data_IF_164365321958
#
_entry.id   IF_164365321958
#
_cell.length_a   1.000
_cell.length_b   1.000
_cell.length_c   1.000
_cell.angle_alpha   90.00
_cell.angle_beta   90.00
_cell.angle_gamma   90.00
#
_symmetry.space_group_name_H-M   'P 1'
#
loop_
_entity.id
_entity.type
_entity.pdbx_description
1 polymer ?
#
# COMPACT_ATOMS: atom_id res chain seq x y z
N UNK A 1 21.77 -25.56 59.33
CA UNK A 1 19.79 -25.87 58.98
C UNK A 1 19.64 -24.71 58.70
N UNK A 2 19.55 -24.01 57.99
CA UNK A 2 19.14 -22.70 57.39
C UNK A 2 17.58 -22.80 57.27
N UNK A 3 16.83 -22.26 58.01
CA UNK A 3 15.15 -22.36 57.00
C UNK A 3 15.37 -21.73 56.14
N UNK A 4 14.81 -22.19 55.01
CA UNK A 4 15.00 -22.14 53.77
C UNK A 4 13.41 -20.99 53.91
N UNK A 5 13.36 -19.78 54.03
CA UNK A 5 12.30 -19.16 54.58
C UNK A 5 10.93 -19.43 52.89
N UNK A 6 10.09 -19.42 53.11
CA UNK A 6 8.88 -19.98 52.49
C UNK A 6 8.67 -19.49 51.15
N UNK A 7 9.23 -19.52 50.08
CA UNK A 7 9.52 -18.93 48.68
C UNK A 7 8.19 -19.10 48.34
N UNK A 8 7.45 -17.66 48.23
CA UNK A 8 6.43 -18.41 47.19
C UNK A 8 6.15 -18.43 46.27
N UNK A 9 5.50 -19.35 44.83
CA UNK A 9 5.67 -19.42 43.86
C UNK A 9 4.70 -18.49 43.70
N UNK A 10 4.69 -18.01 41.96
CA UNK A 10 3.96 -16.61 41.82
C UNK A 10 3.86 -16.99 40.87
N UNK A 11 2.75 -17.42 40.11
CA UNK A 11 2.58 -17.52 38.78
C UNK A 11 2.64 -16.36 37.90
N UNK A 12 2.74 -15.97 36.24
CA UNK A 12 2.14 -14.52 35.79
C UNK A 12 0.87 -14.29 36.17
N UNK A 13 0.02 -13.57 35.47
CA UNK A 13 -1.21 -12.51 35.96
C UNK A 13 -2.25 -13.87 35.03
N UNK A 14 -1.64 -14.77 34.02
CA UNK A 14 -2.25 -15.41 33.06
C UNK A 14 -2.24 -17.47 33.64
N UNK A 15 -1.39 -17.49 35.02
CA UNK A 15 -1.09 -18.17 35.81
C UNK A 15 -0.46 -19.90 34.84
N UNK A 16 0.03 -19.61 33.83
CA UNK A 16 0.89 -20.39 32.71
C UNK A 16 2.39 -20.42 33.90
N UNK A 17 3.09 -19.59 33.69
CA UNK A 17 4.54 -19.63 33.96
C UNK A 17 4.80 -19.43 35.30
N UNK A 18 5.79 -20.59 35.94
CA UNK A 18 6.15 -19.92 36.86
C UNK A 18 7.31 -19.23 37.46
N UNK A 19 6.78 -18.25 38.24
CA UNK A 19 7.80 -17.25 38.59
C UNK A 19 8.36 -17.80 40.43
N UNK A 20 9.63 -17.00 40.93
CA UNK A 20 9.53 -17.08 42.37
C UNK A 20 9.74 -15.79 43.06
N UNK A 21 9.12 -15.07 43.60
CA UNK A 21 9.21 -13.85 44.49
C UNK A 21 10.75 -13.87 45.28
N UNK A 22 11.75 -12.62 44.91
CA UNK A 22 12.64 -13.21 45.13
C UNK A 22 12.88 -10.92 45.82
N UNK A 23 13.85 -11.40 47.18
CA UNK A 23 14.34 -9.68 47.44
C UNK A 23 15.26 -8.98 46.30
N UNK A 24 14.97 -7.66 46.28
CA UNK A 24 15.61 -7.33 45.34
C UNK A 24 17.28 -7.05 45.44
N UNK A 25 17.79 -7.46 46.63
CA UNK A 25 18.92 -7.39 47.25
C UNK A 25 19.56 -8.77 46.77
N UNK A 26 18.80 -9.82 46.31
CA UNK A 26 19.06 -11.40 46.00
C UNK A 26 20.01 -11.52 44.88
N UNK A 27 21.23 -12.31 45.11
CA UNK A 27 22.04 -12.46 43.70
C UNK A 27 21.26 -12.98 42.81
N UNK A 28 19.68 -14.06 42.93
CA UNK A 28 18.82 -14.46 41.65
C UNK A 28 18.25 -13.25 41.06
N UNK A 29 17.98 -12.32 41.54
CA UNK A 29 17.56 -10.81 41.24
C UNK A 29 18.69 -10.09 40.44
N UNK A 30 20.17 -10.19 40.94
CA UNK A 30 21.08 -8.92 39.75
C UNK A 30 22.10 -9.96 39.18
N UNK A 31 21.67 -10.96 38.93
CA UNK A 31 22.31 -11.83 37.37
C UNK A 31 24.02 -12.04 37.54
N UNK A 32 24.62 -11.70 39.07
CA UNK A 32 26.02 -11.59 38.75
C UNK A 32 25.93 -13.24 39.93
N UNK A 33 26.19 -14.15 39.36
CA UNK A 33 27.16 -14.99 40.36
C UNK A 33 28.34 -14.45 40.99
N UNK A 34 28.91 -14.30 41.59
CA UNK A 34 30.38 -14.14 42.67
C UNK A 34 31.37 -14.99 41.57
N UNK A 35 31.51 -14.07 40.85
CA UNK A 35 33.11 -13.88 40.03
C UNK A 35 33.76 -12.86 40.40
N UNK A 36 34.06 -13.17 41.67
CA UNK A 36 35.31 -11.75 41.58
C UNK A 36 36.54 -12.57 41.07
N UNK A 37 36.75 -11.63 39.84
CA UNK A 37 37.73 -11.15 38.86
C UNK A 37 37.35 -10.78 38.15
N UNK A 38 38.68 -9.30 38.20
CA UNK A 38 38.86 -8.35 36.99
C UNK A 38 38.85 -8.98 35.41
N UNK A 39 37.94 -9.04 34.95
CA UNK A 39 38.47 -8.93 33.22
C UNK A 39 37.61 -7.84 32.93
N UNK A 40 38.59 -6.91 32.06
CA UNK A 40 37.87 -5.40 30.93
C UNK A 40 37.04 -5.91 29.93
N UNK A 41 36.22 -4.77 30.44
CA UNK A 41 34.81 -4.47 29.06
C UNK A 41 35.18 -4.86 27.52
N UNK A 42 34.52 -6.23 27.47
CA UNK A 42 34.07 -5.85 25.71
C UNK A 42 32.94 -6.12 25.39
N UNK A 43 32.63 -4.76 24.97
CA UNK A 43 31.50 -5.02 24.10
C UNK A 43 30.92 -5.81 23.14
N UNK A 44 30.16 -6.39 22.66
CA UNK A 44 30.02 -6.94 22.00
C UNK A 44 28.76 -7.05 20.89
N UNK A 45 28.91 -5.98 20.15
CA UNK A 45 27.82 -5.20 18.91
C UNK A 45 27.01 -6.39 18.50
N UNK A 46 26.17 -6.82 18.97
CA UNK A 46 25.32 -8.19 17.72
C UNK A 46 24.63 -6.99 17.42
N UNK A 47 24.83 -6.53 16.41
CA UNK A 47 24.29 -5.96 15.05
C UNK A 47 23.04 -6.16 14.73
N UNK A 48 21.99 -5.43 15.51
CA UNK A 48 20.43 -5.81 14.78
C UNK A 48 20.33 -5.35 13.72
N UNK A 49 20.06 -6.17 12.46
CA UNK A 49 19.70 -6.07 11.48
C UNK A 49 18.46 -4.80 11.28
N UNK A 50 18.05 -3.35 11.61
CA UNK A 50 17.26 -2.82 11.68
C UNK A 50 16.65 -2.44 10.16
N UNK A 51 15.65 -3.40 9.33
CA UNK A 51 15.52 -3.19 8.42
C UNK A 51 14.10 -1.58 7.85
N UNK A 52 14.90 -0.91 8.12
CA UNK A 52 14.45 0.49 7.83
C UNK A 52 13.93 0.48 6.52
N UNK A 53 12.62 0.79 6.02
CA UNK A 53 11.70 0.37 4.33
C UNK A 53 11.19 2.45 4.75
N UNK A 54 12.39 2.37 4.29
CA UNK A 54 11.65 3.94 3.58
C UNK A 54 11.31 4.31 2.68
N UNK A 55 9.89 4.49 2.64
CA UNK A 55 8.76 4.38 1.38
C UNK A 55 9.17 6.05 0.91
N UNK A 56 10.49 6.17 0.06
CA UNK A 56 10.44 7.39 -0.90
C UNK A 56 9.33 7.41 -2.34
N UNK A 57 8.55 7.95 -2.02
CA UNK A 57 7.74 8.50 -2.93
C UNK A 57 8.08 9.62 -4.18
N UNK A 58 8.52 8.96 -5.41
CA UNK A 58 9.05 9.88 -6.50
C UNK A 58 8.19 9.12 -7.46
N UNK A 59 7.13 10.29 -8.03
CA UNK A 59 6.64 10.42 -9.03
C UNK A 59 7.19 10.90 -10.33
N UNK A 60 6.89 10.19 -11.27
CA UNK A 60 7.77 10.82 -12.91
C UNK A 60 7.66 10.37 -14.05
N UNK A 61 7.41 10.25 -14.88
CA UNK A 61 6.99 10.12 -16.37
C UNK A 61 7.49 8.14 -17.08
N UNK A 62 6.68 8.32 -17.86
CA UNK A 62 6.20 7.09 -18.46
C UNK A 62 7.76 7.14 -20.06
N UNK A 63 8.11 6.08 -20.24
CA UNK A 63 8.38 5.84 -21.42
C UNK A 63 8.13 4.69 -22.09
N UNK A 64 7.32 4.81 -23.02
CA UNK A 64 7.05 3.31 -23.93
C UNK A 64 8.31 2.36 -24.37
N UNK A 65 8.88 1.72 -24.49
CA UNK A 65 9.05 0.37 -25.21
C UNK A 65 8.60 -0.90 -25.07
N UNK A 66 8.65 -1.16 -26.71
CA UNK A 66 7.82 -2.43 -27.33
C UNK A 66 9.62 -3.68 -28.01
N UNK A 67 9.28 -4.92 -27.58
CA UNK A 67 9.47 -5.50 -28.34
C UNK A 67 10.33 -6.29 -27.82
N UNK A 68 10.92 -7.80 -28.07
CA UNK A 68 10.64 -8.83 -28.80
C UNK A 68 11.10 -9.90 -28.13
N UNK A 69 10.07 -11.47 -28.53
CA UNK A 69 10.46 -12.91 -28.33
C UNK A 69 11.67 -12.83 -29.43
N UNK A 70 12.74 -13.81 -28.63
CA UNK A 70 13.49 -14.88 -29.20
C UNK A 70 13.65 -16.04 -28.16
N UNK A 71 12.83 -17.30 -28.47
CA UNK A 71 13.49 -18.58 -27.81
C UNK A 71 15.18 -19.10 -28.38
N UNK A 72 15.64 -19.66 -27.40
CA UNK A 72 16.61 -20.92 -27.55
C UNK A 72 17.08 -21.51 -26.35
N UNK A 73 16.83 -23.00 -26.21
CA UNK A 73 16.80 -23.59 -24.93
C UNK A 73 18.63 -23.94 -25.20
N UNK A 74 18.73 -23.95 -24.19
CA UNK A 74 20.21 -24.97 -23.52
C UNK A 74 20.07 -25.32 -22.23
N UNK A 75 20.49 -26.40 -22.23
CA UNK A 75 20.73 -27.47 -20.97
C UNK A 75 22.07 -27.15 -20.66
N UNK A 76 22.20 -27.07 -19.29
CA UNK A 76 23.39 -26.91 -18.54
C UNK A 76 23.45 -27.95 -17.73
N UNK A 77 24.42 -28.81 -18.04
CA UNK A 77 24.34 -30.18 -16.60
C UNK A 77 25.21 -29.55 -15.44
N UNK A 78 25.09 -29.98 -14.07
CA UNK A 78 25.75 -29.65 -12.86
C UNK A 78 27.23 -30.53 -13.09
N UNK A 79 28.35 -29.72 -13.24
CA UNK A 79 29.59 -30.46 -13.04
C UNK A 79 29.94 -30.34 -11.09
N UNK A 80 30.19 -31.62 -11.20
CA UNK A 80 30.30 -31.75 -9.34
C UNK A 80 32.59 -32.05 -9.64
N UNK A 81 32.74 -30.67 -9.22
CA UNK A 81 34.20 -30.78 -8.47
C UNK A 81 34.19 -31.36 -7.43
N UNK A 82 35.11 -33.12 -7.56
CA UNK A 82 35.95 -33.54 -6.71
C UNK A 82 36.94 -32.59 -5.74
N UNK A 83 36.83 -32.56 -4.62
CA UNK A 83 38.40 -31.75 -4.12
C UNK A 83 39.26 -33.04 -3.84
N UNK A 84 40.62 -33.70 -3.96
CA UNK A 84 41.38 -34.40 -3.62
C UNK A 84 41.81 -34.41 -2.47
N UNK A 85 42.52 -35.39 -2.10
CA UNK A 85 43.16 -35.93 -1.04
C UNK A 85 44.53 -34.97 -0.85
N UNK A 86 44.70 -34.53 0.60
CA UNK A 86 45.84 -34.46 0.83
C UNK A 86 45.81 -34.54 2.53
N UNK A 87 46.82 -35.82 2.59
CA UNK A 87 47.62 -35.90 3.80
C UNK A 87 48.60 -35.18 4.06
N UNK A 88 48.57 -34.63 5.77
CA UNK A 88 48.80 -34.04 6.92
C UNK A 88 49.44 -34.52 7.80
N UNK A 89 50.67 -34.94 8.66
CA UNK A 89 51.00 -35.77 9.73
C UNK A 89 50.34 -34.82 10.97
N UNK A 90 49.60 -35.56 11.95
CA UNK A 90 49.12 -34.67 13.08
C UNK A 90 50.01 -35.35 13.76
N UNK A 91 50.83 -34.13 14.13
CA UNK A 91 51.73 -34.16 15.97
C UNK A 91 50.89 -34.10 16.55
N UNK A 92 50.60 -35.00 17.63
CA UNK A 92 50.23 -34.90 18.95
C UNK A 92 50.18 -33.77 20.09
N UNK A 93 49.27 -32.87 19.45
CA UNK A 93 49.08 -31.55 20.34
C UNK A 93 47.75 -32.13 21.41
N UNK A 94 48.18 -31.99 22.19
CA UNK A 94 46.80 -32.21 23.51
C UNK A 94 46.06 -31.83 23.24
N UNK A 95 45.03 -32.28 23.74
CA UNK A 95 43.23 -31.98 23.46
C UNK A 95 43.33 -30.52 24.24
N UNK A 96 42.56 -28.99 23.75
CA UNK A 96 42.24 -28.36 24.43
C UNK A 96 41.21 -28.65 25.54
N UNK A 97 41.87 -28.80 26.61
CA UNK A 97 40.87 -28.89 27.88
C UNK A 97 39.77 -27.57 27.64
N UNK A 98 38.71 -28.23 27.25
CA UNK A 98 37.36 -27.69 27.60
C UNK A 98 37.00 -27.14 28.86
N UNK A 99 37.47 -25.61 29.14
CA UNK A 99 37.18 -25.26 30.45
C UNK A 99 35.43 -24.68 30.04
N UNK A 100 34.78 -26.13 30.39
CA UNK A 100 32.80 -25.70 29.92
C UNK A 100 32.77 -24.53 31.46
N UNK A 101 32.76 -23.78 31.13
CA UNK A 101 31.89 -22.81 31.77
C UNK A 101 30.65 -23.26 31.58
N UNK A 102 30.08 -24.71 32.27
CA UNK A 102 28.70 -24.80 31.85
C UNK A 102 27.88 -24.16 32.36
N UNK A 103 26.94 -23.52 31.18
CA UNK A 103 25.55 -21.82 31.48
C UNK A 103 24.96 -23.10 32.61
N UNK A 104 25.09 -22.13 33.69
CA UNK A 104 23.86 -22.48 35.10
C UNK A 104 22.34 -22.15 34.58
N UNK A 105 21.86 -22.95 35.20
CA UNK A 105 20.18 -22.79 34.50
C UNK A 105 19.63 -21.33 34.82
N UNK A 106 20.33 -20.56 35.86
CA UNK A 106 20.05 -19.53 36.99
C UNK A 106 20.16 -18.30 35.33
N UNK A 107 21.97 -18.24 34.79
CA UNK A 107 22.62 -17.63 33.56
C UNK A 107 21.31 -17.91 32.33
N UNK A 108 21.09 -18.85 32.36
CA UNK A 108 20.29 -19.14 31.19
C UNK A 108 18.69 -18.72 30.87
N UNK A 109 17.88 -18.94 32.65
CA UNK A 109 16.92 -18.47 32.93
C UNK A 109 17.40 -16.86 33.12
N UNK A 110 17.58 -15.95 33.41
CA UNK A 110 18.28 -14.74 33.46
C UNK A 110 17.93 -13.91 31.84
N UNK A 111 18.35 -14.82 30.99
CA UNK A 111 18.61 -14.25 29.62
C UNK A 111 17.28 -14.47 28.97
N UNK A 112 16.80 -15.79 29.14
CA UNK A 112 14.91 -15.60 28.92
C UNK A 112 13.63 -15.09 29.29
N UNK A 113 13.86 -14.67 30.44
CA UNK A 113 13.36 -14.38 31.03
C UNK A 113 13.77 -13.28 32.69
N UNK A 114 13.62 -12.31 31.77
CA UNK A 114 14.75 -11.05 32.45
C UNK A 114 13.76 -11.05 33.91
N UNK A 115 14.51 -10.17 35.12
CA UNK A 115 13.46 -10.11 36.36
C UNK A 115 12.60 -8.93 35.84
N UNK A 116 11.73 -9.12 36.71
CA UNK A 116 10.45 -8.04 36.35
C UNK A 116 10.25 -7.28 37.79
N UNK A 117 10.22 -6.31 38.43
CA UNK A 117 9.84 -5.16 39.55
C UNK A 117 8.20 -5.67 39.69
N UNK A 118 8.20 -6.57 41.10
CA UNK A 118 6.43 -7.13 41.69
C UNK A 118 6.08 -5.37 42.56
N UNK A 119 5.49 -4.76 41.27
CA UNK A 119 4.99 -3.57 41.23
C UNK A 119 3.63 -4.19 42.41
N UNK A 120 3.83 -3.46 43.72
CA UNK A 120 2.45 -3.54 44.30
C UNK A 120 1.26 -2.57 43.65
N UNK A 121 0.45 -2.76 43.19
CA UNK A 121 -0.66 -2.52 42.12
C UNK A 121 -1.25 -1.05 42.98
N UNK A 122 -0.23 -1.03 43.85
CA UNK A 122 -1.18 0.06 44.62
C UNK A 122 -0.67 1.07 44.84
N UNK A 123 0.11 1.49 44.51
CA UNK A 123 1.22 3.00 44.38
C UNK A 123 1.05 3.92 43.05
N UNK A 124 0.87 3.06 41.78
CA UNK A 124 0.97 3.67 40.62
C UNK A 124 -0.36 4.15 40.14
N UNK A 125 -1.35 4.14 40.93
CA UNK A 125 -2.70 4.32 41.24
C UNK A 125 -2.64 5.90 42.04
N UNK A 126 -1.54 6.29 42.89
CA UNK A 126 -2.16 7.47 43.79
C UNK A 126 -0.97 8.46 43.00
N UNK A 127 0.08 8.07 42.37
CA UNK A 127 0.79 9.12 41.76
C UNK A 127 -0.07 9.97 40.53
N UNK A 128 -0.91 8.77 39.90
CA UNK A 128 -1.95 9.81 39.15
C UNK A 128 -3.13 10.50 39.62
N UNK A 129 -3.30 10.31 40.68
CA UNK A 129 -3.91 11.14 41.32
C UNK A 129 -3.87 12.34 41.56
N UNK A 130 -2.43 12.63 42.14
CA UNK A 130 -2.14 13.86 42.95
C UNK A 130 -1.56 14.72 41.98
N UNK A 131 -1.39 14.13 40.68
CA UNK A 131 -0.73 14.99 39.44
C UNK A 131 -1.80 15.65 38.73
N UNK A 132 -3.28 15.67 39.13
CA UNK A 132 -4.31 16.26 38.31
C UNK A 132 -4.83 17.45 39.06
N UNK A 133 -4.11 17.65 40.35
CA UNK A 133 -4.92 19.46 41.05
C UNK A 133 -4.07 20.35 41.53
N UNK A 134 -2.93 20.55 40.91
CA UNK A 134 -2.09 21.13 41.16
C UNK A 134 -1.22 22.05 39.51
N UNK A 135 -2.49 23.00 39.26
CA UNK A 135 -2.15 23.89 38.13
C UNK A 135 -1.47 25.22 38.98
N UNK A 136 -0.03 25.50 38.45
CA UNK A 136 0.31 27.11 38.53
C UNK A 136 0.95 27.38 39.35
N UNK A 137 2.35 27.72 39.36
CA UNK A 137 3.28 28.40 40.01
C UNK A 137 5.09 28.53 40.05
N UNK A 138 5.45 29.18 39.40
CA UNK A 138 7.12 29.75 39.74
C UNK A 138 7.98 28.86 40.42
N UNK A 139 8.85 28.26 39.42
CA UNK A 139 10.69 28.56 40.06
C UNK A 139 11.09 28.52 41.18
N UNK A 140 12.03 27.01 41.90
CA UNK A 140 12.95 27.40 42.61
C UNK A 140 13.98 26.05 41.99
N UNK A 141 14.72 26.10 42.07
CA UNK A 141 16.25 24.99 42.40
C UNK A 141 15.55 24.89 43.66
N UNK A 142 16.19 22.95 44.29
CA UNK A 142 16.42 22.52 45.20
C UNK A 142 16.88 21.05 44.71
N UNK A 143 18.44 21.00 44.37
CA UNK A 143 19.05 20.05 44.97
C UNK A 143 18.72 18.74 46.22
N UNK A 144 17.07 17.92 45.69
CA UNK A 144 16.79 16.77 47.05
C UNK A 144 17.97 15.73 46.24
N UNK A 145 19.33 15.56 46.54
CA UNK A 145 19.42 14.19 46.57
C UNK A 145 18.53 13.40 47.54
N UNK A 146 17.22 12.49 47.07
CA UNK A 146 16.87 11.62 48.30
C UNK A 146 18.06 10.57 48.34
N UNK A 147 19.21 10.84 49.36
CA UNK A 147 19.62 9.51 50.12
C UNK A 147 18.28 9.58 51.57
N UNK A 148 17.53 8.27 51.34
CA UNK A 148 16.88 8.25 52.17
C UNK A 148 16.60 7.17 51.81
N UNK A 149 17.15 6.12 52.72
CA UNK A 149 16.62 4.70 53.99
C UNK A 149 16.08 3.89 52.98
N UNK A 150 17.06 2.79 52.79
CA UNK A 150 16.76 1.41 53.62
C UNK A 150 15.60 1.31 54.16
N UNK A 151 14.27 0.04 53.40
CA UNK A 151 13.32 -0.86 53.99
C UNK A 151 12.63 -0.97 53.24
N UNK A 152 12.18 -0.77 52.05
CA UNK A 152 11.49 -1.53 50.87
C UNK A 152 11.55 -2.28 50.50
N UNK A 153 11.54 -3.99 50.85
CA UNK A 153 12.26 -5.01 50.31
C UNK A 153 11.17 -5.29 48.78
N UNK A 154 12.14 -4.20 47.63
CA UNK A 154 11.04 -4.11 46.17
C UNK A 154 11.50 -5.81 46.38
N UNK A 155 10.36 -6.58 45.92
CA UNK A 155 10.38 -8.10 45.23
C UNK A 155 10.36 -7.74 43.85
N UNK A 156 10.97 -8.84 43.45
CA UNK A 156 11.01 -8.97 42.00
C UNK A 156 10.79 -10.47 41.53
N UNK A 157 9.91 -10.32 40.36
CA UNK A 157 9.87 -11.60 40.00
C UNK A 157 10.45 -12.28 39.20
N UNK A 158 11.64 -13.85 39.26
CA UNK A 158 12.73 -14.38 38.83
C UNK A 158 11.82 -15.69 38.32
N UNK A 159 12.37 -15.99 37.53
CA UNK A 159 11.83 -17.56 36.88
C UNK A 159 12.07 -18.65 37.95
N UNK A 160 11.03 -19.72 38.37
CA UNK A 160 11.68 -20.24 39.46
C UNK A 160 12.77 -21.58 38.54
N UNK A 161 13.48 -21.54 39.44
CA UNK A 161 14.54 -23.15 38.93
C UNK A 161 14.13 -24.33 39.75
N UNK A 162 12.79 -24.77 40.27
CA UNK A 162 12.83 -25.83 40.37
C UNK A 162 12.08 -26.93 39.82
N UNK A 163 12.89 -27.84 39.76
CA UNK A 163 12.56 -29.14 38.74
C UNK A 163 11.06 -29.67 38.45
N UNK A 164 10.36 -29.94 37.39
CA UNK A 164 9.48 -30.20 36.86
C UNK A 164 8.82 -32.18 37.51
N UNK A 165 7.75 -31.70 38.07
CA UNK A 165 7.80 -33.40 38.20
C UNK A 165 6.85 -33.59 36.83
N UNK A 166 6.30 -35.22 36.70
CA UNK A 166 5.53 -35.64 35.59
C UNK A 166 3.81 -34.54 36.05
N UNK A 167 3.71 -34.85 37.00
CA UNK A 167 2.53 -33.97 37.71
C UNK A 167 1.96 -33.00 37.39
N UNK A 168 3.55 -31.95 37.72
CA UNK A 168 3.45 -30.36 36.77
C UNK A 168 2.76 -30.37 35.08
N UNK A 169 3.30 -30.92 34.41
CA UNK A 169 3.35 -31.23 33.35
C UNK A 169 1.82 -31.58 32.71
N UNK A 170 0.95 -32.76 33.57
CA UNK A 170 -0.13 -32.75 33.35
C UNK A 170 -1.24 -31.35 34.22
N UNK A 171 -0.76 -30.98 34.99
CA UNK A 171 -1.76 -29.79 35.38
C UNK A 171 -1.18 -28.90 34.18
N UNK A 172 -0.38 -28.42 33.62
CA UNK A 172 -0.05 -27.56 32.91
C UNK A 172 -0.78 -27.54 31.40
N UNK A 173 -0.82 -28.85 31.29
CA UNK A 173 -2.05 -28.88 30.39
C UNK A 173 -2.99 -28.86 30.87
N UNK A 174 -4.07 -29.11 32.07
CA UNK A 174 -5.25 -28.65 32.34
C UNK A 174 -5.16 -28.10 32.28
N UNK A 175 -4.73 -27.06 32.42
CA UNK A 175 -4.10 -25.52 32.72
C UNK A 175 -5.12 -24.85 31.55
N UNK A 176 -4.26 -25.31 30.46
CA UNK A 176 -3.97 -24.99 29.02
C UNK A 176 -5.70 -25.06 28.44
N UNK A 177 -6.08 -26.57 29.04
CA UNK A 177 -7.68 -26.86 28.38
C UNK A 177 -8.20 -26.42 28.80
N UNK A 178 -8.92 -25.79 30.14
CA UNK A 178 -9.56 -24.90 31.17
C UNK A 178 -9.03 -23.32 30.00
N UNK A 179 -7.90 -22.95 30.28
CA UNK A 179 -8.18 -21.89 29.18
C UNK A 179 -8.68 -21.38 28.01
N UNK A 180 -8.48 -22.74 27.29
CA UNK A 180 -9.16 -22.68 25.72
C UNK A 180 -10.61 -22.82 25.76
N UNK A 181 -11.15 -23.91 26.66
CA UNK A 181 -13.05 -23.57 26.93
C UNK A 181 -13.12 -22.28 27.87
N UNK A 182 -12.69 -21.76 28.48
CA UNK A 182 -12.91 -20.31 28.93
C UNK A 182 -13.00 -19.01 28.15
N UNK A 183 -11.94 -19.05 27.51
CA UNK A 183 -11.88 -17.90 26.62
C UNK A 183 -12.47 -18.22 25.06
N UNK A 184 -12.96 -19.61 25.53
CA UNK A 184 -14.01 -20.20 24.17
C UNK A 184 -12.66 -20.13 22.36
N UNK A 185 -11.68 -20.40 22.93
CA UNK A 185 -11.02 -20.95 21.58
C UNK A 185 -11.44 -21.79 20.71
N UNK A 186 -11.27 -21.81 19.52
CA UNK A 186 -11.68 -22.58 18.36
C UNK A 186 -10.83 -23.69 18.35
N UNK A 187 -11.41 -24.88 18.29
CA UNK A 187 -10.79 -26.35 18.04
C UNK A 187 -10.23 -26.67 16.58
N UNK A 188 -11.04 -26.22 15.87
CA UNK A 188 -10.51 -26.64 14.60
C UNK A 188 -10.29 -25.42 13.13
N UNK A 189 -9.92 -25.10 12.16
CA UNK A 189 -10.10 -23.88 11.67
C UNK A 189 -9.07 -23.49 11.03
N UNK A 190 -9.41 -22.15 10.29
CA UNK A 190 -8.67 -20.71 10.84
C UNK A 190 -7.72 -20.97 11.79
N UNK A 191 -6.51 -20.05 12.00
CA UNK A 191 -5.36 -19.95 12.78
C UNK A 191 -6.38 -18.72 14.28
N UNK A 192 -6.40 -19.73 15.52
CA UNK A 192 -7.41 -19.11 16.59
C UNK A 192 -6.09 -18.19 17.34
N UNK A 193 -6.54 -16.69 17.09
CA UNK A 193 -5.08 -15.98 17.88
C UNK A 193 -5.47 -16.11 19.63
N UNK A 194 -6.45 -16.50 20.07
CA UNK A 194 -7.11 -16.91 20.98
C UNK A 194 -5.66 -17.86 21.66
N UNK A 195 -6.06 -19.30 20.80
CA UNK A 195 -5.07 -20.52 21.02
C UNK A 195 -4.35 -20.16 20.93
N UNK A 196 -3.46 -19.46 19.88
CA UNK A 196 -2.17 -19.21 19.69
C UNK A 196 -1.63 -18.71 20.71
N UNK A 197 -2.17 -17.77 21.23
CA UNK A 197 -1.28 -16.88 22.27
C UNK A 197 -1.50 -18.22 23.70
N UNK A 198 -2.50 -18.83 24.42
CA UNK A 198 -2.52 -19.69 25.55
C UNK A 198 -1.56 -20.44 24.87
N UNK A 199 -1.00 -21.08 23.76
CA UNK A 199 0.13 -22.05 23.77
C UNK A 199 1.07 -21.14 23.33
N UNK A 200 1.25 -19.97 22.88
CA UNK A 200 2.55 -19.17 23.05
C UNK A 200 2.89 -19.12 24.72
N UNK A 201 1.79 -19.10 25.45
CA UNK A 201 2.15 -19.21 27.04
C UNK A 201 2.73 -20.22 27.59
N UNK A 202 1.83 -21.02 27.23
CA UNK A 202 2.50 -22.74 27.13
C UNK A 202 3.93 -23.37 27.19
N UNK A 203 4.27 -22.75 25.66
CA UNK A 203 5.67 -22.90 25.03
C UNK A 203 6.49 -22.40 25.83
N UNK A 204 6.46 -21.09 26.34
CA UNK A 204 7.31 -20.13 26.77
C UNK A 204 7.36 -21.05 28.66
N UNK A 205 6.07 -21.47 29.39
CA UNK A 205 6.41 -22.68 30.31
C UNK A 205 7.37 -23.22 30.30
N UNK A 206 7.23 -24.45 28.84
CA UNK A 206 7.83 -25.47 28.57
C UNK A 206 9.25 -24.80 28.23
N UNK A 207 9.50 -24.01 28.15
CA UNK A 207 10.98 -23.18 27.55
C UNK A 207 11.80 -23.06 29.12
N UNK A 208 11.05 -22.57 29.97
CA UNK A 208 11.76 -22.84 31.43
C UNK A 208 12.37 -24.02 31.80
N UNK A 209 10.83 -25.34 32.20
CA UNK A 209 11.03 -26.61 32.55
C UNK A 209 12.17 -27.18 31.57
N UNK A 210 12.55 -26.86 30.26
CA UNK A 210 13.43 -27.07 29.52
C UNK A 210 14.98 -26.79 30.18
N UNK A 211 14.80 -25.60 30.17
CA UNK A 211 15.95 -24.88 30.97
C UNK A 211 16.55 -25.33 32.23
N UNK A 212 15.68 -25.42 32.88
CA UNK A 212 15.66 -25.74 34.28
C UNK A 212 16.45 -26.87 34.31
N UNK A 213 16.38 -28.21 33.51
CA UNK A 213 16.74 -29.46 33.50
C UNK A 213 18.36 -29.81 32.01
N UNK A 214 18.32 -28.66 30.84
CA UNK A 214 18.93 -28.71 30.53
C UNK A 214 19.48 -26.93 29.50
N UNK A 215 19.78 -26.46 30.20
CA UNK A 215 20.22 -24.65 29.82
C UNK A 215 20.51 -24.57 28.34
N UNK A 216 21.23 -25.70 27.33
CA UNK A 216 21.62 -25.18 26.11
C UNK A 216 20.55 -25.27 24.99
N UNK A 217 19.78 -26.53 25.86
CA UNK A 217 18.28 -27.06 24.86
C UNK A 217 17.47 -25.93 25.47
N UNK A 218 17.19 -25.20 26.49
CA UNK A 218 16.25 -24.18 26.83
C UNK A 218 16.36 -23.63 25.82
N UNK A 219 17.98 -22.46 25.49
CA UNK A 219 18.09 -21.41 24.82
C UNK A 219 17.66 -21.54 22.91
N UNK A 220 18.08 -23.33 22.96
CA UNK A 220 17.96 -23.43 21.56
C UNK A 220 16.36 -23.47 20.95
N UNK A 221 15.52 -24.07 22.27
CA UNK A 221 13.99 -24.04 21.97
C UNK A 221 13.66 -22.82 22.19
N UNK A 222 13.94 -21.93 22.70
CA UNK A 222 13.54 -20.18 22.65
C UNK A 222 14.03 -19.84 21.21
N UNK A 223 15.08 -19.73 20.68
CA UNK A 223 15.77 -19.11 19.59
C UNK A 223 14.30 -19.90 18.34
N UNK A 224 14.65 -21.30 18.09
CA UNK A 224 13.30 -22.27 17.31
C UNK A 224 12.38 -21.56 17.17
N UNK A 225 11.82 -21.22 18.51
CA UNK A 225 10.47 -20.84 19.09
C UNK A 225 10.27 -19.34 18.32
N UNK A 226 11.00 -18.51 18.66
CA UNK A 226 11.18 -17.27 17.76
C UNK A 226 11.60 -17.18 16.32
N UNK A 227 12.05 -18.59 15.75
CA UNK A 227 12.20 -18.23 14.00
C UNK A 227 10.97 -18.94 14.16
N UNK A 228 10.17 -19.73 14.54
CA UNK A 228 8.46 -20.39 14.14
C UNK A 228 8.20 -19.05 14.02
N UNK A 229 7.73 -18.37 15.13
CA UNK A 229 6.55 -16.79 14.84
C UNK A 229 7.34 -16.06 14.14
N UNK A 230 8.53 -15.70 13.62
CA UNK A 230 9.10 -15.20 12.86
C UNK A 230 8.50 -15.58 10.68
N UNK A 231 8.35 -16.54 11.14
CA UNK A 231 8.43 -17.44 9.70
C UNK A 231 6.90 -17.69 9.33
N UNK A 232 6.11 -17.82 10.49
CA UNK A 232 4.30 -17.50 10.76
C UNK A 232 3.80 -16.01 10.13
N UNK A 233 4.73 -14.87 10.96
CA UNK A 233 4.22 -13.44 10.59
C UNK A 233 4.85 -13.51 8.82
N UNK A 234 5.74 -13.63 8.89
CA UNK A 234 6.20 -13.56 6.85
C UNK A 234 4.87 -14.24 6.45
N UNK A 235 4.31 -15.18 6.44
CA UNK A 235 3.42 -16.15 5.67
C UNK A 235 1.94 -14.94 5.78
N UNK A 236 1.93 -14.85 7.19
CA UNK A 236 0.90 -13.43 7.44
C UNK A 236 0.87 -12.36 6.42
N UNK A 237 1.97 -11.47 6.21
CA UNK A 237 2.30 -10.86 5.11
C UNK A 237 1.91 -10.68 3.85
N UNK A 238 2.57 -11.93 3.44
CA UNK A 238 2.28 -12.78 2.06
C UNK A 238 1.01 -13.19 1.52
N UNK A 239 -0.42 -13.33 2.85
CA UNK A 239 -1.50 -13.81 2.74
C UNK A 239 -2.07 -12.40 2.18
N UNK A 240 -1.64 -11.66 3.11
CA UNK A 240 -2.24 -9.97 3.29
C UNK A 240 -1.75 -9.31 1.70
N UNK A 241 -0.81 -9.13 1.39
CA UNK A 241 -0.19 -8.92 -0.09
C UNK A 241 -0.96 -9.61 -1.25
N UNK A 242 -1.30 -10.95 -1.14
CA UNK A 242 -1.71 -11.45 -2.09
C UNK A 242 -3.11 -11.40 -2.21
N UNK A 243 -4.21 -11.49 -1.09
CA UNK A 243 -5.07 -10.47 -0.89
C UNK A 243 -5.59 -9.65 -1.44
N UNK A 244 -4.86 -8.40 -0.96
CA UNK A 244 -4.73 -6.64 -1.44
C UNK A 244 -4.52 -6.76 -2.94
N UNK A 245 -3.67 -7.76 -3.43
CA UNK A 245 -3.52 -7.77 -5.37
C UNK A 245 -4.73 -8.59 -5.74
N UNK A 246 -5.38 -9.55 -5.10
CA UNK A 246 -6.53 -9.97 -5.34
C UNK A 246 -8.10 -9.03 -5.80
N UNK A 247 -7.99 -8.00 -4.82
CA UNK A 247 -8.73 -7.33 -4.60
C UNK A 247 -8.43 -6.20 -5.64
N UNK A 248 -7.29 -5.53 -6.12
CA UNK A 248 -7.23 -4.69 -6.70
C UNK A 248 -7.61 -5.06 -8.29
N UNK A 249 -6.86 -6.46 -9.01
CA UNK A 249 -6.96 -6.94 -9.81
C UNK A 249 -8.76 -8.01 -10.16
N UNK A 250 -10.03 -7.79 -8.71
CA UNK A 250 -10.79 -7.67 -9.39
C UNK A 250 -11.66 -5.97 -9.66
N UNK A 251 -10.91 -5.22 -9.36
CA UNK A 251 -11.32 -3.42 -9.50
C UNK A 251 -10.68 -2.78 -10.65
N UNK A 252 -9.76 -3.47 -10.74
CA UNK A 252 -9.04 -3.29 -12.17
C UNK A 252 -10.01 -4.05 -13.78
N UNK A 253 -10.03 -4.71 -13.18
CA UNK A 253 -11.28 -5.47 -14.11
C UNK A 253 -12.74 -5.05 -14.68
N UNK A 254 -12.99 -4.53 -13.15
CA UNK A 254 -14.54 -3.58 -13.68
C UNK A 254 -14.28 -2.32 -13.92
N UNK A 255 -13.43 -2.02 -13.71
CA UNK A 255 -13.41 -0.39 -14.39
C UNK A 255 -12.85 -0.55 -15.68
N UNK A 256 -11.93 -1.71 -15.69
CA UNK A 256 -11.58 -1.65 -17.63
C UNK A 256 -13.29 -2.35 -18.08
N UNK A 257 -14.04 -2.96 -17.91
CA UNK A 257 -15.20 -2.69 -18.00
C UNK A 257 -16.46 -1.59 -18.06
N UNK A 258 -16.39 -0.95 -17.52
CA UNK A 258 -16.93 0.33 -17.30
C UNK A 258 -16.49 0.91 -18.26
N UNK A 259 -14.90 1.35 -18.46
CA UNK A 259 -14.22 2.11 -19.65
C UNK A 259 -15.11 1.43 -21.07
N UNK A 260 -14.70 0.53 -21.09
CA UNK A 260 -15.29 -0.51 -22.29
C UNK A 260 -16.76 -0.16 -22.91
N UNK A 261 -17.39 -0.21 -21.54
CA UNK A 261 -19.20 0.04 -22.37
C UNK A 261 -19.32 1.76 -22.02
N UNK A 262 -18.54 2.58 -21.45
CA UNK A 262 -18.48 4.40 -21.71
C UNK A 262 -17.59 4.64 -23.15
N UNK A 263 -16.59 3.94 -23.46
CA UNK A 263 -16.09 4.12 -24.82
C UNK A 263 -17.03 3.80 -25.91
N UNK A 264 -18.11 2.87 -26.01
CA UNK A 264 -18.73 2.51 -26.79
C UNK A 264 -20.04 3.34 -26.71
N UNK A 265 -20.81 3.92 -25.68
CA UNK A 265 -21.49 4.78 -25.51
C UNK A 265 -21.29 5.65 -26.87
N UNK A 266 -19.88 6.51 -26.34
CA UNK A 266 -19.49 7.65 -26.89
C UNK A 266 -19.08 7.17 -28.50
N UNK A 267 -18.81 6.18 -28.90
CA UNK A 267 -18.48 5.96 -30.04
C UNK A 267 -20.18 6.10 -31.16
N UNK A 268 -21.31 5.51 -29.71
CA UNK A 268 -22.48 5.58 -30.73
C UNK A 268 -23.01 6.95 -30.67
N UNK A 269 -22.72 7.74 -30.00
CA UNK A 269 -23.31 9.36 -30.41
C UNK A 269 -22.31 9.84 -30.40
N UNK A 270 -21.46 9.85 -31.01
CA UNK A 270 -20.50 10.39 -31.97
C UNK A 270 -20.78 10.31 -33.65
N UNK A 271 -20.93 9.15 -33.62
CA UNK A 271 -22.55 7.99 -35.23
C UNK A 271 -23.27 8.93 -35.30
N UNK A 272 -24.18 9.15 -34.41
CA UNK A 272 -25.15 9.23 -34.50
C UNK A 272 -25.24 10.92 -34.86
N UNK A 273 -24.60 11.95 -33.88
CA UNK A 273 -24.22 13.05 -34.24
C UNK A 273 -23.90 13.30 -35.41
N UNK A 274 -22.64 12.47 -36.26
CA UNK A 274 -22.37 12.57 -37.18
C UNK A 274 -23.01 12.40 -38.31
N UNK A 275 -23.85 11.31 -38.54
CA UNK A 275 -25.03 11.14 -39.22
C UNK A 275 -26.37 12.93 -39.30
N UNK A 276 -26.37 13.04 -38.16
CA UNK A 276 -27.26 14.30 -37.70
C UNK A 276 -26.70 15.71 -38.78
N UNK A 277 -25.69 15.72 -38.50
CA UNK A 277 -24.51 16.80 -39.15
C UNK A 277 -24.30 17.03 -40.99
N UNK A 278 -24.45 15.54 -41.68
CA UNK A 278 -24.58 14.82 -42.64
C UNK A 278 -25.82 15.47 -42.99
N UNK A 279 -26.92 14.71 -42.36
CA UNK A 279 -28.81 15.32 -42.84
C UNK A 279 -28.58 16.51 -42.82
N UNK A 280 -28.22 17.44 -41.97
CA UNK A 280 -28.47 18.80 -41.90
C UNK A 280 -27.69 19.84 -43.21
N UNK A 281 -26.52 18.80 -43.59
CA UNK A 281 -25.72 19.44 -44.69
C UNK A 281 -26.67 19.15 -46.07
N UNK A 282 -27.03 18.05 -46.04
CA UNK A 282 -27.59 17.87 -47.00
C UNK A 282 -28.96 18.49 -47.35
N UNK A 283 -30.02 18.84 -46.19
CA UNK A 283 -30.77 19.99 -46.35
C UNK A 283 -30.52 21.37 -46.96
N UNK A 284 -28.64 21.71 -46.08
CA UNK A 284 -28.63 23.05 -46.90
C UNK A 284 -28.30 22.97 -47.90
N UNK A 285 -27.51 21.96 -48.06
CA UNK A 285 -26.71 21.59 -49.77
C UNK A 285 -28.36 22.22 -51.10
N UNK A 286 -29.48 21.00 -50.39
CA UNK A 286 -30.69 20.63 -51.29
C UNK A 286 -31.48 22.48 -51.44
N UNK A 287 -31.22 23.49 -50.53
CA UNK A 287 -31.87 24.60 -50.26
C UNK A 287 -31.40 25.13 -51.14
N UNK A 288 -29.70 25.37 -50.95
CA UNK A 288 -28.89 26.42 -52.05
C UNK A 288 -29.29 26.34 -53.31
N UNK A 289 -28.98 24.44 -53.78
CA UNK A 289 -29.08 24.21 -55.15
C UNK A 289 -30.68 24.76 -56.07
N UNK A 290 -31.55 24.39 -55.17
CA UNK A 290 -32.85 25.43 -55.28
C UNK A 290 -33.12 26.58 -55.46
N UNK A 291 -32.66 27.80 -54.47
CA UNK A 291 -31.68 28.66 -54.33
C UNK A 291 -31.48 29.54 -55.90
N UNK A 292 -30.22 28.72 -55.84
CA UNK A 292 -29.71 29.07 -57.39
C UNK A 292 -30.19 28.27 -58.75
N UNK A 293 -30.88 28.13 -58.61
CA UNK A 293 -31.80 27.17 -59.86
C UNK A 293 -33.13 28.16 -59.96
N UNK A 294 -33.44 28.74 -58.93
CA UNK A 294 -34.78 29.76 -59.02
C UNK A 294 -34.10 31.12 -59.13
N UNK A 295 -33.07 31.34 -58.55
CA UNK A 295 -32.37 32.86 -59.27
C UNK A 295 -32.19 32.61 -60.41
N UNK A 296 -31.11 31.59 -61.10
CA UNK A 296 -31.06 31.56 -62.65
C UNK A 296 -31.96 32.04 -63.23
N UNK A 297 -33.29 30.84 -63.05
CA UNK A 297 -34.66 31.18 -63.90
C UNK A 297 -35.24 31.92 -64.15
N UNK A 298 -35.21 33.12 -62.43
CA UNK A 298 -35.66 34.60 -62.64
C UNK A 298 -34.57 35.55 -63.36
N UNK A 299 -33.16 35.47 -63.57
CA UNK A 299 -32.31 35.88 -64.32
C UNK A 299 -32.70 35.40 -65.82
N UNK A 300 -32.84 34.13 -66.44
CA UNK A 300 -33.04 33.95 -67.28
C UNK A 300 -34.16 35.08 -68.22
N UNK A 301 -35.57 34.45 -66.92
CA UNK A 301 -36.85 35.32 -67.84
C UNK A 301 -36.47 36.52 -67.51
N UNK A 302 -36.00 37.37 -66.79
CA UNK A 302 -35.25 38.83 -67.11
C UNK A 302 -34.59 39.48 -68.30
N UNK A 303 -33.77 38.44 -68.59
CA UNK A 303 -32.69 38.61 -69.53
C UNK A 303 -33.67 38.62 -70.65
N UNK A 304 -34.77 37.41 -71.23
CA UNK A 304 -35.70 37.31 -71.86
C UNK A 304 -36.48 38.48 -72.41
N UNK A 305 -37.03 39.06 -71.13
CA UNK A 305 -37.90 39.87 -71.10
C UNK A 305 -37.34 41.64 -71.65
N UNK A 306 -35.91 41.74 -71.03
CA UNK A 306 -35.19 43.07 -71.39
C UNK A 306 -34.56 42.74 -73.01
N UNK A 307 -34.41 42.00 -73.47
CA UNK A 307 -34.33 41.04 -74.89
C UNK A 307 -35.53 41.84 -75.68
N UNK A 308 -36.91 41.29 -75.36
CA UNK A 308 -37.96 41.28 -75.76
C UNK A 308 -38.24 43.10 -75.75
N UNK A 309 -38.27 43.45 -74.68
CA UNK A 309 -38.47 45.11 -74.67
C UNK A 309 -37.14 45.60 -75.51
N UNK A 310 -36.43 45.54 -75.90
CA UNK A 310 -34.91 46.16 -76.86
C UNK A 310 -35.29 45.81 -78.11
N UNK A 311 -35.87 44.25 -78.01
CA UNK A 311 -36.73 44.68 -80.18
C UNK A 311 -38.21 45.35 -80.19
N UNK A 312 -38.68 45.35 -79.42
CA UNK A 312 -39.63 46.19 -79.20
C UNK A 312 -39.86 48.10 -78.84
N UNK A 313 -38.72 47.97 -78.34
CA UNK A 313 -38.34 50.25 -78.42
C UNK A 313 -37.73 49.72 -79.62
N UNK A 314 -37.05 49.27 -80.29
CA UNK A 314 -36.40 48.94 -81.60
C UNK A 314 -37.14 49.37 -82.85
N UNK A 315 -38.34 49.13 -82.45
CA UNK A 315 -39.69 48.87 -83.75
C UNK A 315 -39.88 50.17 -83.62
N UNK A 316 -40.51 50.59 -82.30
CA UNK A 316 -40.94 51.75 -81.91
C UNK A 316 -40.19 52.68 -82.88
N UNK A 317 -38.94 53.00 -82.57
CA UNK A 317 -37.80 53.80 -83.54
C UNK A 317 -37.75 53.66 -84.67
N UNK A 318 -38.05 52.61 -85.27
CA UNK A 318 -38.15 52.58 -86.53
C UNK A 318 -39.01 53.17 -87.37
N UNK A 319 -40.03 52.80 -86.59
CA UNK A 319 -41.67 53.97 -87.21
C UNK A 319 -41.54 55.37 -86.73
N UNK A 320 -41.33 55.55 -85.71
CA UNK A 320 -41.12 56.95 -85.56
C UNK A 320 -40.24 57.40 -86.48
N UNK A 321 -38.73 57.08 -86.72
CA UNK A 321 -38.17 57.48 -87.72
C UNK A 321 -39.00 57.12 -89.30
N UNK A 322 -39.40 56.25 -89.98
CA UNK A 322 -40.66 56.42 -91.18
C UNK A 322 -41.37 57.51 -91.10
N UNK A 323 -42.55 57.61 -89.86
CA UNK A 323 -42.98 58.69 -89.58
C UNK A 323 -42.91 59.97 -90.13
N UNK A 324 -41.18 60.19 -88.56
CA UNK A 324 -40.83 61.63 -89.11
C UNK A 324 -40.11 61.83 -90.93
N UNK A 325 -39.81 60.67 -91.15
CA UNK A 325 -39.12 60.87 -92.80
C UNK A 325 -40.56 61.15 -93.71
N UNK A 326 -41.61 60.38 -93.53
CA UNK A 326 -43.08 60.95 -94.35
C UNK A 326 -43.32 62.26 -93.79
N UNK A 327 -43.38 62.25 -92.55
CA UNK A 327 -43.72 64.08 -92.28
C UNK A 327 -42.76 64.97 -93.18
N UNK A 328 -41.37 64.93 -93.17
CA UNK A 328 -40.13 65.83 -94.02
C UNK A 328 -40.53 65.32 -95.11
N UNK A 329 -41.02 64.55 -96.29
CA UNK A 329 -41.28 64.49 -97.35
C UNK A 329 -42.61 64.89 -97.92
N UNK A 330 -43.77 65.12 -96.88
CA UNK A 330 -44.52 65.77 -96.90
C UNK A 330 -44.57 67.22 -97.11
N UNK A 331 -43.96 67.92 -95.98
CA UNK A 331 -43.14 69.05 -95.75
C UNK A 331 -42.36 69.59 -96.75
N UNK A 332 -41.42 68.48 -97.51
CA UNK A 332 -40.65 68.82 -99.00
C UNK A 332 -41.65 68.92 -99.98
N UNK A 333 -42.73 68.14 -100.14
CA UNK A 333 -43.76 68.06 -101.11
C UNK A 333 -44.24 69.37 -100.79
N UNK A 334 -44.94 69.85 -100.00
CA UNK A 334 -45.61 71.09 -99.64
C UNK A 334 -44.75 72.27 -99.83
N UNK A 335 -43.07 72.26 -99.84
CA UNK A 335 -42.33 73.15 -100.67
C UNK A 335 -41.84 73.08 -101.85
N UNK A 336 -42.09 71.91 -102.19
CA UNK A 336 -42.25 71.95 -103.90
C UNK A 336 -43.19 72.51 -104.74
N UNK A 337 -44.56 72.09 -103.89
CA UNK A 337 -45.84 72.69 -104.23
C UNK A 337 -45.77 74.60 -104.47
N UNK A 338 -45.45 75.12 -103.44
CA UNK A 338 -45.57 76.40 -103.37
C UNK A 338 -44.04 77.13 -104.03
N UNK A 339 -43.44 75.75 -104.57
CA UNK A 339 -41.96 76.82 -105.87
C UNK A 339 -42.31 76.70 -107.49
N UNK A 340 -43.85 75.29 -107.41
CA UNK A 340 -44.26 75.24 -108.98
C UNK A 340 -45.69 75.97 -109.19
N UNK A 341 -46.01 77.04 -108.70
CA UNK A 341 -47.13 77.92 -108.74
C UNK A 341 -46.40 78.75 -109.82
N UNK A 342 -47.07 78.81 -111.33
CA UNK A 342 -46.64 79.63 -112.43
C UNK A 342 -47.45 81.08 -112.25
N UNK A 343 -46.64 81.62 -112.50
CA UNK A 343 -47.04 83.33 -113.17
C UNK A 343 -48.20 83.15 -113.96
N UNK A 344 -49.06 83.96 -114.26
CA UNK A 344 -50.09 84.18 -114.70
C UNK A 344 -50.73 85.76 -114.33
N UNK A 345 -50.84 86.72 -115.13
CA UNK A 345 -51.07 87.94 -115.05
C UNK A 345 -50.71 89.21 -113.74
#
# INVERSE_FOLDING_TARGET
MTHAGNVTNVYDEKGTVLYRAVPYNSPAANGKGDDSDNVEDREVDFAGTAIVNASVVSGGASFVARAKASRMGRSVGVSFSALADGSSAVAKKEAPKLIQNSLTPEQALATLFPPEPLQGEEEEKKEKKEKNEEGFGHQARNTFCSTREFGESKWMKVAAIDHTSRLDCVHLQDHLNRRCKEENARPSGVLCTIREGIYTDGLRELIRQTTVLCPERGLLLAELATEMQQTTNKYDILFDSASQYAVRKAIERDMRSYLFDDKKSMESEVRRLENRVNELRAKRDGMIKRFEEQKQSELNRHEEEVKYLKKANQQIISEIKRITALEKANAAAAAAAAAQAPHSM
#
